data_IF_020894319460
#
_entry.id   IF_020894319460
#
_cell.length_a   1.000
_cell.length_b   1.000
_cell.length_c   1.000
_cell.angle_alpha   90.00
_cell.angle_beta   90.00
_cell.angle_gamma   90.00
#
_symmetry.space_group_name_H-M   'P 1'
#
loop_
_entity.id
_entity.type
_entity.pdbx_description
1 polymer ?
#
# COMPACT_ATOMS: atom_id res chain seq x y z
N UNK A 1 8.10 15.97 6.66
CA UNK A 1 9.24 15.14 6.81
C UNK A 1 8.35 13.83 7.69
N UNK A 2 8.48 12.51 6.48
CA UNK A 2 8.33 11.45 7.28
C UNK A 2 9.61 10.97 8.21
N UNK A 3 9.04 11.58 9.39
CA UNK A 3 10.26 11.20 11.04
C UNK A 3 10.80 10.35 10.79
N UNK A 4 11.95 9.85 11.05
CA UNK A 4 12.56 8.09 11.38
C UNK A 4 12.55 8.60 12.70
N UNK A 5 11.79 6.86 13.38
CA UNK A 5 12.58 6.82 14.51
C UNK A 5 12.99 5.38 14.50
N UNK A 6 14.17 4.86 15.13
CA UNK A 6 14.85 3.73 15.55
C UNK A 6 14.26 2.83 16.78
N UNK A 7 12.88 2.47 15.97
CA UNK A 7 12.28 0.94 17.24
C UNK A 7 12.64 0.31 17.18
N UNK A 8 12.40 -0.59 18.52
CA UNK A 8 13.24 -2.18 18.52
C UNK A 8 11.89 -3.19 17.89
N UNK A 9 12.48 -4.43 17.46
CA UNK A 9 11.55 -5.24 17.26
C UNK A 9 11.50 -6.39 18.81
N UNK A 10 10.14 -6.01 18.80
CA UNK A 10 9.17 -6.64 20.26
C UNK A 10 9.12 -8.19 19.65
N UNK A 11 8.25 -8.53 18.71
CA UNK A 11 8.30 -10.04 18.20
C UNK A 11 8.59 -10.31 16.81
N UNK A 12 8.97 -11.89 16.09
CA UNK A 12 8.47 -11.89 15.00
C UNK A 12 8.29 -13.33 15.20
N UNK A 13 7.26 -13.26 14.30
CA UNK A 13 6.05 -14.51 13.97
C UNK A 13 6.42 -14.87 12.81
N UNK A 14 6.75 -15.96 12.41
CA UNK A 14 6.71 -17.19 11.12
C UNK A 14 5.30 -16.98 10.69
N UNK A 15 4.81 -16.50 9.73
CA UNK A 15 3.29 -16.89 9.15
C UNK A 15 2.98 -18.13 8.10
N UNK A 16 4.00 -17.74 7.12
CA UNK A 16 4.53 -18.92 6.20
C UNK A 16 5.78 -19.49 6.21
N UNK A 17 6.36 -20.34 5.33
CA UNK A 17 7.72 -20.81 5.06
C UNK A 17 8.34 -19.21 4.48
N UNK A 18 7.41 -18.45 3.33
CA UNK A 18 8.03 -17.09 2.73
C UNK A 18 7.49 -16.04 3.59
N UNK A 19 7.16 -15.72 4.52
CA UNK A 19 6.67 -14.87 5.53
C UNK A 19 6.93 -14.63 7.15
N UNK A 20 7.26 -13.66 7.51
CA UNK A 20 7.12 -13.13 9.03
C UNK A 20 6.43 -11.92 8.90
N UNK A 21 5.68 -12.14 10.56
CA UNK A 21 5.03 -10.49 11.11
C UNK A 21 6.21 -10.08 11.77
N UNK A 22 6.11 -8.44 12.08
CA UNK A 22 7.13 -8.14 12.84
C UNK A 22 6.21 -7.09 13.60
N UNK A 23 6.08 -6.99 14.70
CA UNK A 23 5.82 -6.05 16.07
C UNK A 23 6.98 -5.34 16.52
N UNK A 24 6.89 -4.04 16.25
CA UNK A 24 7.80 -2.98 16.85
C UNK A 24 7.41 -2.82 18.41
N UNK A 25 8.33 -2.34 19.28
CA UNK A 25 7.82 -2.13 20.84
C UNK A 25 7.56 0.14 20.58
N UNK A 26 6.80 0.54 20.22
CA UNK A 26 6.86 2.06 20.50
C UNK A 26 6.58 2.41 21.76
N UNK A 27 8.02 3.32 21.77
CA UNK A 27 8.19 3.97 22.91
C UNK A 27 7.25 4.86 23.48
N UNK A 28 6.63 5.01 24.63
CA UNK A 28 5.26 5.82 25.10
C UNK A 28 4.91 7.00 24.98
N UNK A 29 6.58 8.12 24.65
CA UNK A 29 6.43 9.31 23.67
C UNK A 29 6.29 9.68 22.46
N UNK A 30 6.59 8.14 21.59
CA UNK A 30 6.03 8.25 20.41
C UNK A 30 4.99 7.35 19.90
N UNK A 31 4.25 7.05 20.67
CA UNK A 31 2.73 6.74 20.54
C UNK A 31 1.90 7.56 20.01
N UNK A 32 1.86 8.74 20.27
CA UNK A 32 1.23 9.64 19.26
C UNK A 32 1.31 10.02 18.04
N UNK A 33 2.47 9.91 17.61
CA UNK A 33 3.34 9.84 16.39
C UNK A 33 2.83 8.70 15.42
N UNK A 34 2.55 7.02 16.09
CA UNK A 34 2.79 6.09 15.56
C UNK A 34 0.76 6.25 15.47
N UNK A 35 0.11 6.60 15.79
CA UNK A 35 -1.31 6.40 15.52
C UNK A 35 -1.55 6.29 13.83
N UNK A 36 -2.21 5.07 14.00
CA UNK A 36 -2.60 5.20 12.44
C UNK A 36 -4.13 4.87 12.25
N UNK A 37 -4.44 5.17 10.83
CA UNK A 37 -5.38 4.73 10.52
C UNK A 37 -5.93 3.03 9.94
N UNK A 38 -6.65 2.55 10.23
CA UNK A 38 -6.42 1.21 9.35
C UNK A 38 -6.17 0.96 7.87
N UNK A 39 -5.80 0.22 7.46
CA UNK A 39 -4.95 0.12 6.16
C UNK A 39 -3.68 0.96 5.36
N UNK A 40 -3.43 1.99 6.61
CA UNK A 40 -1.82 2.94 6.32
C UNK A 40 -0.92 2.09 6.71
N UNK A 41 0.72 2.47 6.06
CA UNK A 41 1.69 1.87 5.79
C UNK A 41 2.71 2.45 6.99
N UNK A 42 3.92 1.72 6.91
CA UNK A 42 5.17 1.77 7.52
C UNK A 42 5.92 1.94 6.80
N UNK A 43 7.34 3.14 6.58
CA UNK A 43 8.40 2.98 5.75
C UNK A 43 9.55 2.24 6.70
N UNK A 44 10.39 1.04 6.46
CA UNK A 44 10.90 0.82 7.46
C UNK A 44 12.22 0.96 6.48
N UNK A 45 13.66 1.51 7.57
CA UNK A 45 15.00 1.80 6.32
C UNK A 45 15.42 1.01 7.95
N UNK A 46 16.92 0.35 6.94
CA UNK A 46 18.00 0.08 7.62
C UNK A 46 19.26 -0.13 6.48
N UNK A 47 20.28 -0.41 6.75
CA UNK A 47 21.73 -0.59 6.20
C UNK A 47 21.43 -2.36 5.57
N UNK A 48 22.22 -2.55 4.71
CA UNK A 48 22.36 -3.82 3.70
C UNK A 48 22.98 -3.52 3.13
N UNK A 49 24.77 -4.56 3.24
CA UNK A 49 25.91 -4.28 2.77
C UNK A 49 25.84 -2.91 2.19
N UNK A 50 25.78 -2.17 3.48
CA UNK A 50 26.80 -0.73 3.35
C UNK A 50 25.88 0.10 2.31
N UNK A 51 24.09 -0.21 1.92
CA UNK A 51 23.29 0.33 0.73
C UNK A 51 22.34 0.52 2.23
N UNK A 52 22.03 1.94 1.91
CA UNK A 52 20.58 2.00 2.70
C UNK A 52 18.96 1.95 1.65
N UNK A 53 18.48 1.07 2.26
CA UNK A 53 17.39 -0.01 2.11
C UNK A 53 16.27 0.80 2.66
N UNK A 54 14.87 1.19 1.86
CA UNK A 54 13.88 1.60 2.14
C UNK A 54 12.70 1.01 1.83
N UNK A 55 11.28 0.31 2.21
CA UNK A 55 10.28 -0.32 1.51
C UNK A 55 9.33 -0.01 2.79
N UNK A 56 8.57 0.58 2.27
CA UNK A 56 6.70 0.17 2.38
C UNK A 56 6.04 -1.05 3.19
N UNK A 57 5.46 -1.21 4.05
CA UNK A 57 5.11 -2.21 4.54
C UNK A 57 3.19 -2.00 5.47
N UNK A 58 2.30 -2.07 5.09
CA UNK A 58 0.50 -2.48 5.31
C UNK A 58 1.10 -2.58 6.72
N UNK A 59 0.00 -1.86 7.13
CA UNK A 59 0.11 -2.68 9.08
C UNK A 59 -1.31 -3.64 8.52
N UNK A 60 -1.15 -4.82 9.93
CA UNK A 60 -1.96 -5.54 9.48
C UNK A 60 -2.61 -5.88 11.05
N UNK A 61 -2.25 -4.89 11.85
CA UNK A 61 -3.41 -4.64 13.04
C UNK A 61 -4.62 -3.41 12.95
N UNK A 62 -5.45 -3.99 13.77
CA UNK A 62 -6.14 -2.95 13.99
C UNK A 62 -5.81 -1.66 14.89
N UNK A 63 -5.76 -0.27 14.90
CA UNK A 63 -5.66 0.83 15.11
C UNK A 63 -6.03 0.73 16.86
N UNK A 64 -6.60 0.00 16.92
CA UNK A 64 -7.50 -0.10 18.60
C UNK A 64 -6.85 -1.51 19.11
N UNK A 65 -5.70 -1.88 18.81
CA UNK A 65 -4.84 -3.11 19.04
C UNK A 65 -3.68 -2.25 20.02
N UNK A 66 -3.39 -1.38 19.60
CA UNK A 66 -2.11 -0.25 20.26
C UNK A 66 -0.63 -1.39 19.68
N UNK A 67 -0.79 -2.01 18.84
CA UNK A 67 0.39 -2.37 18.24
C UNK A 67 0.74 -2.15 16.36
N UNK A 68 1.84 -1.98 16.95
CA UNK A 68 2.77 -1.65 15.72
C UNK A 68 3.56 -2.98 14.93
N UNK A 69 2.40 -3.40 14.12
CA UNK A 69 2.59 -4.62 13.43
C UNK A 69 2.49 -4.52 11.86
N UNK A 70 3.36 -5.05 11.10
CA UNK A 70 3.79 -5.68 9.36
C UNK A 70 3.69 -6.97 9.33
N UNK A 71 3.88 -7.44 8.18
CA UNK A 71 4.25 -8.46 7.27
C UNK A 71 4.75 -8.50 6.27
N UNK A 72 5.98 -9.19 5.91
CA UNK A 72 7.18 -9.16 5.36
C UNK A 72 7.29 -9.83 4.39
N UNK A 73 6.59 -10.49 3.52
CA UNK A 73 6.70 -11.87 2.65
C UNK A 73 8.04 -11.56 1.54
N UNK A 74 9.05 -12.37 1.36
CA UNK A 74 10.02 -12.91 0.99
C UNK A 74 9.96 -13.45 -0.61
N UNK A 75 10.60 -12.20 -1.50
CA UNK A 75 10.16 -12.54 -2.74
C UNK A 75 11.29 -12.75 -3.47
N UNK A 76 11.67 -13.27 -4.50
CA UNK A 76 12.75 -13.38 -5.48
C UNK A 76 13.50 -12.41 -5.54
N UNK A 77 15.02 -12.39 -4.99
CA UNK A 77 15.52 -11.32 -6.03
C UNK A 77 15.41 -10.30 -4.50
N UNK A 78 14.86 -9.86 -3.89
CA UNK A 78 14.50 -9.11 -2.71
C UNK A 78 15.36 -8.89 -1.50
N UNK A 79 16.01 -7.46 -1.66
CA UNK A 79 17.21 -6.88 -0.47
C UNK A 79 16.32 -6.90 1.04
N UNK A 80 15.44 -6.17 0.87
CA UNK A 80 15.02 -6.02 2.49
C UNK A 80 14.23 -7.58 2.93
N UNK A 81 13.17 -7.55 1.95
CA UNK A 81 12.43 -8.98 2.23
C UNK A 81 13.08 -10.52 3.10
N UNK A 82 14.43 -10.34 1.97
CA UNK A 82 15.70 -11.68 2.67
C UNK A 82 16.09 -11.49 3.67
N UNK A 83 16.22 -10.11 4.07
CA UNK A 83 16.85 -9.64 5.38
C UNK A 83 15.80 -9.70 6.59
N UNK A 84 14.65 -9.39 6.27
CA UNK A 84 13.59 -9.57 7.21
C UNK A 84 13.17 -10.99 7.11
N UNK A 85 13.16 -11.75 7.05
CA UNK A 85 12.96 -13.38 6.66
C UNK A 85 13.71 -14.52 7.24
N UNK A 86 15.32 -13.59 6.59
CA UNK A 86 16.37 -15.20 7.24
C UNK A 86 17.31 -14.17 8.53
N UNK A 87 17.11 -13.39 8.79
CA UNK A 87 18.67 -11.98 9.10
C UNK A 87 17.94 -11.58 10.42
N UNK A 88 16.78 -10.61 10.18
CA UNK A 88 16.18 -9.83 11.44
C UNK A 88 15.78 -11.07 12.46
N UNK A 89 15.79 -10.45 14.01
CA UNK A 89 15.63 -11.11 15.74
C UNK A 89 14.66 -9.92 16.15
N UNK A 90 14.06 -10.95 17.47
CA UNK A 90 13.41 -9.65 18.49
C UNK A 90 14.56 -9.10 19.31
N UNK A 91 14.53 -8.19 19.30
CA UNK A 91 15.67 -7.22 19.88
C UNK A 91 16.43 -6.04 18.76
N UNK A 92 16.66 -6.84 17.90
CA UNK A 92 17.10 -6.18 16.61
C UNK A 92 16.39 -4.46 16.98
N UNK A 93 17.07 -3.11 15.73
CA UNK A 93 16.42 -2.43 15.87
C UNK A 93 16.12 -1.90 14.11
N UNK A 94 15.48 -1.13 13.88
CA UNK A 94 14.85 -0.78 12.37
C UNK A 94 14.83 0.86 12.62
N UNK A 95 14.56 1.25 11.38
CA UNK A 95 14.29 3.10 11.45
C UNK A 95 12.81 2.86 10.86
N UNK A 96 11.72 3.53 11.01
CA UNK A 96 10.63 3.11 11.19
C UNK A 96 10.25 4.15 11.09
N UNK A 97 9.19 4.92 10.03
CA UNK A 97 8.94 6.25 9.76
C UNK A 97 7.37 5.75 10.38
N UNK A 98 6.84 7.32 10.80
CA UNK A 98 5.22 7.44 10.84
C UNK A 98 4.38 7.10 9.78
N UNK A 99 3.17 6.52 10.23
CA UNK A 99 2.50 5.58 9.52
C UNK A 99 1.66 6.64 8.19
N UNK A 100 1.60 6.35 7.77
CA UNK A 100 0.94 7.21 5.91
C UNK A 100 0.26 6.36 5.23
N UNK A 101 -0.14 6.58 4.13
CA UNK A 101 -0.76 6.11 3.03
C UNK A 101 -2.28 6.25 2.92
N UNK A 102 -2.85 6.30 1.58
CA UNK A 102 -4.28 6.56 1.44
C UNK A 102 -5.45 5.40 1.13
N UNK A 103 -4.99 4.68 1.46
CA UNK A 103 -5.58 3.28 1.49
C UNK A 103 -6.57 2.62 2.87
N UNK A 104 -7.62 3.94 3.23
CA UNK A 104 -8.03 4.20 4.64
C UNK A 104 -9.35 3.56 5.01
N UNK A 105 -9.42 3.42 5.82
CA UNK A 105 -10.70 3.02 6.68
C UNK A 105 -11.63 3.53 7.52
N UNK A 106 -12.33 4.41 8.16
CA UNK A 106 -12.58 5.24 9.21
C UNK A 106 -14.23 4.39 9.68
N UNK A 107 -13.93 4.14 10.83
CA UNK A 107 -14.80 3.55 11.41
C UNK A 107 -15.96 4.18 12.27
N UNK A 108 -16.69 3.99 11.99
CA UNK A 108 -18.27 5.05 12.75
C UNK A 108 -19.05 4.19 13.37
N UNK A 109 -19.69 3.76 14.29
CA UNK A 109 -20.58 3.21 15.34
C UNK A 109 -21.46 3.42 15.37
N UNK A 110 -22.05 4.22 14.45
CA UNK A 110 -23.46 4.39 14.34
C UNK A 110 -23.84 4.04 12.88
N UNK A 111 -22.90 3.38 12.09
CA UNK A 111 -23.30 2.58 10.64
C UNK A 111 -23.04 0.99 10.84
N UNK A 112 -24.47 0.62 10.19
CA UNK A 112 -24.59 -0.61 9.85
C UNK A 112 -24.29 -0.26 8.32
N UNK A 113 -22.84 -1.46 7.64
CA UNK A 113 -22.68 -1.46 6.20
C UNK A 113 -21.71 -2.65 6.05
N UNK A 114 -21.88 -3.03 5.05
CA UNK A 114 -20.92 -4.38 4.44
C UNK A 114 -19.98 -3.93 4.00
N UNK A 115 -18.80 -4.87 4.13
CA UNK A 115 -17.86 -4.37 3.06
C UNK A 115 -17.22 -5.38 2.31
N UNK A 116 -16.95 -5.28 1.30
CA UNK A 116 -16.23 -6.12 0.70
C UNK A 116 -14.78 -6.06 0.35
N UNK A 117 -14.05 -7.34 0.40
CA UNK A 117 -12.50 -6.95 -0.03
C UNK A 117 -12.00 -7.99 -0.95
N UNK A 118 -11.08 -7.84 -1.79
CA UNK A 118 -10.55 -9.22 -2.70
C UNK A 118 -8.76 -8.81 -2.24
N UNK A 119 -8.48 -9.67 -1.60
CA UNK A 119 -6.83 -9.83 -1.54
C UNK A 119 -6.60 -11.04 -2.18
N UNK A 120 -5.09 -10.78 -2.81
CA UNK A 120 -4.12 -12.28 -3.01
C UNK A 120 -2.75 -12.14 -2.70
N UNK A 121 -2.26 -12.99 -1.73
CA UNK A 121 -0.92 -13.42 -1.33
C UNK A 121 -1.05 -12.14 -0.19
N UNK A 122 0.24 -11.22 0.01
CA UNK A 122 0.66 -10.16 1.09
C UNK A 122 -0.30 -8.84 0.63
N UNK A 123 -1.39 -8.57 -0.21
CA UNK A 123 -1.88 -8.02 -0.52
C UNK A 123 -3.58 -8.07 0.93
N UNK A 124 -3.44 -9.07 1.87
CA UNK A 124 -3.78 -9.45 2.58
C UNK A 124 -3.53 -8.04 4.15
N UNK A 125 -2.71 -7.83 3.93
CA UNK A 125 -1.68 -6.69 5.36
C UNK A 125 -2.91 -5.56 5.41
N UNK A 126 -2.96 -4.28 4.36
CA UNK A 126 -3.93 -3.98 5.25
C UNK A 126 -5.38 -3.92 4.94
N UNK A 127 -5.79 -5.01 4.26
CA UNK A 127 -7.12 -5.74 4.32
C UNK A 127 -7.46 -6.39 5.41
N UNK A 128 -6.81 -7.36 6.15
CA UNK A 128 -6.77 -6.93 7.61
C UNK A 128 -6.63 -6.31 8.79
N UNK A 129 -6.22 -5.19 8.37
CA UNK A 129 -6.50 -4.48 9.36
C UNK A 129 -7.45 -3.98 9.74
N UNK A 130 -7.66 -3.34 8.04
CA UNK A 130 -9.55 -3.13 8.00
C UNK A 130 -11.00 -4.04 8.20
N UNK A 131 -10.37 -5.18 8.44
CA UNK A 131 -11.11 -5.86 8.46
C UNK A 131 -10.96 -6.33 10.22
N UNK A 132 -10.37 -6.04 10.63
CA UNK A 132 -10.28 -6.03 12.13
C UNK A 132 -10.64 -5.08 12.54
N UNK A 133 -10.75 -3.38 11.97
CA UNK A 133 -11.42 -2.36 12.58
C UNK A 133 -12.61 -2.75 12.38
N UNK A 134 -13.48 -2.83 11.27
CA UNK A 134 -14.90 -3.24 11.02
C UNK A 134 -15.10 -4.23 11.88
N UNK A 135 -14.70 -5.17 12.31
CA UNK A 135 -15.64 -6.16 13.26
C UNK A 135 -14.86 -5.60 14.72
N UNK A 136 -14.34 -4.72 14.91
CA UNK A 136 -14.00 -4.48 16.30
C UNK A 136 -14.40 -3.03 17.23
N UNK A 137 -14.72 -2.24 15.80
CA UNK A 137 -15.11 -0.94 16.06
C UNK A 137 -16.73 -0.59 15.21
N UNK A 138 -17.30 -1.43 13.95
CA UNK A 138 -18.54 -1.23 14.43
C UNK A 138 -19.30 -2.15 14.55
N UNK A 139 -20.17 -2.50 15.33
CA UNK A 139 -20.97 -3.47 16.19
C UNK A 139 -21.74 -4.42 14.72
N UNK A 140 -22.50 -3.43 14.47
CA UNK A 140 -23.51 -3.87 13.22
C UNK A 140 -23.48 -4.09 11.84
N UNK A 141 -21.77 -4.00 11.52
CA UNK A 141 -21.55 -3.71 10.04
C UNK A 141 -20.83 -5.25 9.49
N UNK A 142 -20.85 -5.46 8.45
CA UNK A 142 -20.42 -7.14 8.17
C UNK A 142 -19.24 -6.27 7.33
N UNK A 143 -18.56 -7.93 7.07
CA UNK A 143 -17.27 -7.72 6.21
C UNK A 143 -17.30 -9.34 4.95
N UNK A 144 -17.01 -9.09 3.89
CA UNK A 144 -16.72 -10.26 3.13
C UNK A 144 -15.52 -10.10 2.64
N UNK A 145 -14.61 -11.24 2.85
CA UNK A 145 -13.51 -11.15 2.40
C UNK A 145 -13.21 -12.84 1.14
N UNK A 146 -12.65 -11.97 0.65
CA UNK A 146 -12.28 -13.11 -1.03
C UNK A 146 -10.63 -12.87 -0.95
N UNK A 147 -10.19 -14.01 -1.38
CA UNK A 147 -8.72 -14.11 -0.56
C UNK A 147 -7.79 -15.65 -1.45
N UNK A 148 -7.06 -14.85 -2.32
CA UNK A 148 -6.54 -15.82 -3.42
C UNK A 148 -5.04 -15.86 -2.95
N UNK A 149 -4.82 -17.17 -2.87
CA UNK A 149 -3.13 -17.75 -2.37
C UNK A 149 -2.93 -18.61 -3.68
N UNK A 150 -2.06 -19.28 -3.38
CA UNK A 150 -1.13 -20.50 -4.12
C UNK A 150 -1.58 -21.92 -3.32
N UNK A 151 -1.15 -21.96 -2.52
CA UNK A 151 -2.26 -22.91 -1.81
C UNK A 151 -2.41 -22.54 -0.27
N UNK A 152 -2.80 -23.46 0.41
CA UNK A 152 -3.07 -23.34 2.02
C UNK A 152 -1.93 -23.36 2.88
N UNK A 153 -0.60 -23.49 2.54
CA UNK A 153 0.55 -23.53 3.07
C UNK A 153 1.48 -21.98 2.84
N UNK A 154 0.88 -21.66 1.66
CA UNK A 154 1.14 -20.30 1.44
C UNK A 154 0.12 -19.12 1.93
N UNK A 155 -0.82 -18.82 2.93
CA UNK A 155 -1.54 -18.07 2.88
C UNK A 155 -1.71 -17.59 4.54
N UNK A 156 -0.94 -16.30 4.23
CA UNK A 156 -0.67 -15.15 5.52
C UNK A 156 -1.62 -14.90 6.37
N UNK A 157 -1.56 -15.41 7.23
CA UNK A 157 -2.75 -15.25 8.71
C UNK A 157 -3.36 -16.33 8.65
N UNK A 158 -3.27 -17.12 8.04
CA UNK A 158 -4.62 -18.01 7.81
C UNK A 158 -5.17 -18.57 9.04
N UNK A 159 -4.64 -18.98 9.99
CA UNK A 159 -5.07 -19.03 12.03
C UNK A 159 -5.44 -17.72 12.43
N UNK A 160 -4.99 -16.63 12.03
CA UNK A 160 -5.53 -15.27 12.43
C UNK A 160 -7.00 -15.41 11.72
N UNK A 161 -7.05 -15.73 10.78
CA UNK A 161 -8.71 -15.56 9.61
C UNK A 161 -9.50 -16.25 10.20
N UNK A 162 -9.00 -17.38 10.52
CA UNK A 162 -10.06 -18.50 10.81
C UNK A 162 -10.51 -18.37 11.91
N UNK A 163 -10.10 -17.71 13.22
CA UNK A 163 -10.05 -17.56 14.68
C UNK A 163 -10.90 -16.45 14.78
N UNK A 164 -10.63 -15.40 13.96
CA UNK A 164 -12.00 -14.19 13.25
C UNK A 164 -12.57 -14.33 12.98
N UNK A 165 -13.13 -15.05 12.22
CA UNK A 165 -14.45 -15.78 11.35
C UNK A 165 -14.92 -16.99 12.61
N UNK A 166 -14.72 -17.34 13.54
CA UNK A 166 -15.49 -18.20 14.21
C UNK A 166 -15.79 -17.30 15.72
N UNK A 167 -15.06 -16.15 15.87
CA UNK A 167 -15.57 -15.33 16.35
C UNK A 167 -16.63 -14.03 16.52
N UNK A 168 -16.40 -14.00 14.50
CA UNK A 168 -17.59 -13.22 14.33
C UNK A 168 -18.45 -13.66 12.86
N UNK A 169 -18.95 -15.15 13.34
CA UNK A 169 -19.21 -16.15 12.46
C UNK A 169 -20.73 -15.31 11.56
N UNK A 170 -21.22 -14.59 12.68
CA UNK A 170 -22.72 -13.56 11.79
C UNK A 170 -22.30 -12.50 11.05
N UNK A 171 -21.25 -11.75 10.87
CA UNK A 171 -20.68 -10.80 10.40
C UNK A 171 -19.18 -10.92 9.61
N UNK A 172 -18.51 -11.87 9.66
CA UNK A 172 -17.28 -12.16 9.20
C UNK A 172 -17.69 -13.43 7.64
N UNK A 173 -17.37 -12.95 6.45
CA UNK A 173 -17.29 -14.08 6.04
C UNK A 173 -15.94 -14.79 4.81
N UNK A 174 -15.59 -15.19 5.12
CA UNK A 174 -14.39 -15.74 3.77
C UNK A 174 -14.38 -16.62 2.68
N UNK A 175 -14.27 -16.40 1.32
CA UNK A 175 -14.18 -17.02 0.46
C UNK A 175 -12.90 -17.63 0.18
N UNK A 176 -12.11 -18.50 0.38
CA UNK A 176 -10.75 -18.27 0.06
C UNK A 176 -10.56 -19.06 -1.24
N UNK A 177 -9.63 -19.08 -2.14
CA UNK A 177 -9.36 -19.91 -3.33
C UNK A 177 -7.68 -19.96 -2.96
N UNK A 178 -7.46 -21.36 -3.71
CA UNK A 178 -6.27 -21.53 -4.15
C UNK A 178 -5.44 -21.94 -5.66
N UNK A 179 -4.86 -21.49 -6.05
CA UNK A 179 -4.46 -21.73 -7.55
C UNK A 179 -4.10 -22.68 -8.04
N UNK A 180 -3.05 -23.12 -7.20
CA UNK A 180 -2.27 -24.62 -7.32
C UNK A 180 -2.62 -25.81 -6.07
N UNK A 181 -3.97 -25.51 -5.31
CA UNK A 181 -4.06 -26.76 -4.51
C UNK A 181 -5.39 -26.82 -4.40
N UNK A 182 -6.47 -27.91 -4.11
CA UNK A 182 -7.81 -28.40 -4.45
C UNK A 182 -7.54 -28.19 -2.56
N UNK A 183 -8.49 -27.44 -2.12
CA UNK A 183 -8.97 -27.48 -0.71
C UNK A 183 -10.87 -27.23 -0.50
N UNK A 184 -10.83 -28.25 0.58
CA UNK A 184 -12.24 -28.21 1.09
C UNK A 184 -12.67 -26.96 1.60
N UNK A 185 -13.97 -26.83 1.10
CA UNK A 185 -14.92 -25.39 0.97
C UNK A 185 -14.12 -24.07 1.05
N UNK A 186 -13.07 -24.45 -0.05
CA UNK A 186 -12.11 -23.06 -0.95
C UNK A 186 -12.39 -23.65 -2.42
N UNK A 187 -12.27 -22.00 -3.29
CA UNK A 187 -12.55 -22.11 -4.72
C UNK A 187 -11.29 -22.47 -5.45
N UNK A 188 -11.74 -23.07 -6.24
CA UNK A 188 -10.02 -23.52 -7.15
C UNK A 188 -9.93 -22.67 -8.24
N UNK A 189 -8.68 -22.01 -8.54
CA UNK A 189 -8.12 -21.12 -9.19
C UNK A 189 -7.78 -19.81 -8.72
N UNK A 190 -7.75 -18.52 -9.55
CA UNK A 190 -7.14 -17.33 -9.03
C UNK A 190 -8.64 -16.43 -9.02
N UNK A 191 -8.70 -14.91 -8.36
CA UNK A 191 -9.19 -14.35 -8.52
C UNK A 191 -9.60 -13.19 -10.17
N UNK A 192 -10.55 -13.95 -10.74
CA UNK A 192 -10.62 -13.71 -11.97
C UNK A 192 -11.94 -13.08 -12.57
N UNK A 193 -12.23 -12.71 -13.43
CA UNK A 193 -13.74 -11.91 -13.86
C UNK A 193 -15.06 -13.12 -13.59
N UNK A 194 -14.87 -14.40 -14.03
CA UNK A 194 -15.77 -15.26 -13.39
C UNK A 194 -15.71 -15.09 -12.03
N UNK A 195 -14.81 -15.53 -11.24
CA UNK A 195 -14.98 -15.46 -9.40
C UNK A 195 -15.81 -13.83 -8.87
N UNK A 196 -15.04 -12.92 -9.36
CA UNK A 196 -15.97 -11.51 -9.30
C UNK A 196 -17.30 -11.30 -9.52
N UNK A 197 -17.71 -11.84 -10.89
CA UNK A 197 -19.12 -12.25 -10.91
C UNK A 197 -19.73 -12.69 -9.93
N UNK A 198 -19.39 -14.51 -9.65
CA UNK A 198 -19.94 -15.18 -9.01
C UNK A 198 -20.03 -14.29 -7.41
N UNK A 199 -19.07 -13.99 -7.16
CA UNK A 199 -19.51 -13.11 -5.52
C UNK A 199 -20.44 -12.10 -5.95
N UNK A 200 -20.63 -10.95 -6.62
CA UNK A 200 -21.20 -10.09 -6.80
C UNK A 200 -22.66 -10.58 -7.22
N UNK A 201 -22.59 -11.15 -8.28
CA UNK A 201 -24.18 -11.14 -8.90
C UNK A 201 -24.87 -12.79 -8.62
N UNK A 202 -24.17 -13.44 -8.02
CA UNK A 202 -24.72 -14.63 -7.16
C UNK A 202 -25.00 -14.72 -6.16
N UNK A 203 -23.68 -14.77 -4.96
CA UNK A 203 -23.45 -14.85 -3.43
C UNK A 203 -24.21 -13.93 -2.92
N UNK A 204 -23.83 -12.68 -3.47
CA UNK A 204 -24.25 -11.59 -2.26
C UNK A 204 -24.98 -10.33 -3.56
N UNK A 205 -25.75 -10.95 -4.44
CA UNK A 205 -27.11 -10.65 -5.15
C UNK A 205 -27.76 -9.66 -4.99
N UNK A 206 -28.14 -9.77 -3.22
CA UNK A 206 -28.97 -9.36 -2.92
C UNK A 206 -28.65 -8.41 -1.16
N UNK A 207 -27.30 -8.42 -1.70
CA UNK A 207 -26.54 -7.30 -0.49
C UNK A 207 -26.14 -6.29 -0.51
N UNK A 208 -26.48 -4.91 -0.30
CA UNK A 208 -25.77 -3.44 -0.76
C UNK A 208 -24.45 -4.14 -0.26
N UNK A 209 -23.93 -3.49 -0.87
CA UNK A 209 -22.10 -3.84 -0.26
C UNK A 209 -21.43 -2.25 -0.29
N UNK A 210 -21.28 -1.15 0.63
CA UNK A 210 -20.75 0.17 1.03
C UNK A 210 -19.84 0.20 0.05
N UNK A 211 -18.65 -0.55 0.69
CA UNK A 211 -17.49 -0.41 0.11
C UNK A 211 -16.14 -1.71 -0.43
N UNK A 212 -15.84 -1.24 -1.60
CA UNK A 212 -14.90 -1.93 -2.32
C UNK A 212 -13.18 -2.45 -1.75
N UNK A 213 -12.42 -2.79 -1.32
CA UNK A 213 -11.09 -2.92 -0.34
C UNK A 213 -10.67 -3.82 -1.75
N UNK A 214 -9.39 -3.14 -2.34
CA UNK A 214 -8.40 -4.96 -3.34
C UNK A 214 -7.40 -4.19 -2.74
N UNK A 215 -6.42 -5.13 -2.93
CA UNK A 215 -5.14 -5.16 -2.75
C UNK A 215 -4.47 -6.60 -3.01
N UNK A 216 -3.13 -6.60 -4.60
CA UNK A 216 -3.02 -7.41 -4.64
C UNK A 216 -2.33 -7.50 -5.80
N UNK A 217 -1.93 -8.19 -6.86
CA UNK A 217 -1.45 -8.21 -8.40
C UNK A 217 -1.88 -7.49 -8.91
N UNK A 218 -1.84 -6.54 -9.69
CA UNK A 218 -2.19 -5.58 -10.77
C UNK A 218 -3.14 -6.17 -11.25
N UNK A 219 -2.97 -7.05 -12.00
CA UNK A 219 -4.23 -7.75 -13.18
C UNK A 219 -5.28 -8.36 -12.43
N UNK A 220 -5.45 -8.27 -11.10
CA UNK A 220 -6.56 -9.07 -10.28
C UNK A 220 -7.01 -7.54 -9.84
N UNK A 221 -6.45 -6.65 -9.34
CA UNK A 221 -7.08 -5.06 -9.34
C UNK A 221 -7.74 -4.78 -10.36
N UNK A 222 -7.25 -5.24 -11.55
CA UNK A 222 -7.53 -4.35 -12.48
C UNK A 222 -8.85 -4.98 -13.19
N UNK A 223 -9.20 -6.48 -13.42
CA UNK A 223 -10.04 -7.44 -13.33
C UNK A 223 -10.97 -7.24 -12.56
N UNK A 224 -10.90 -6.66 -11.16
CA UNK A 224 -12.08 -6.67 -10.60
C UNK A 224 -12.99 -5.28 -10.52
N UNK A 225 -11.84 -3.97 -10.49
CA UNK A 225 -12.56 -2.74 -11.15
C UNK A 225 -13.54 -2.81 -12.13
N UNK A 226 -12.96 -3.44 -13.67
CA UNK A 226 -13.37 -3.91 -14.63
C UNK A 226 -15.09 -4.48 -14.36
N UNK A 227 -14.74 -5.77 -13.32
CA UNK A 227 -16.20 -6.03 -13.38
C UNK A 227 -17.27 -5.33 -12.03
N UNK A 228 -16.99 -4.71 -11.85
CA UNK A 228 -17.33 -3.69 -10.59
C UNK A 228 -18.34 -2.47 -11.22
N UNK A 229 -17.30 -1.79 -12.46
CA UNK A 229 -17.57 -0.94 -13.38
C UNK A 229 -19.24 -1.45 -14.45
N UNK A 230 -18.83 -2.61 -14.81
CA UNK A 230 -19.61 -3.75 -15.49
C UNK A 230 -21.00 -3.98 -14.75
N UNK A 231 -20.96 -4.04 -13.01
CA UNK A 231 -22.05 -3.80 -12.56
C UNK A 231 -22.48 -2.42 -11.69
N UNK A 232 -22.63 -1.65 -12.45
CA UNK A 232 -22.45 -0.43 -12.11
C UNK A 232 -22.29 -0.35 -10.57
N UNK A 233 -21.57 -0.29 -9.85
CA UNK A 233 -20.66 0.40 -9.02
C UNK A 233 -19.86 1.40 -9.27
N UNK A 234 -20.66 2.37 -8.09
CA UNK A 234 -19.57 3.87 -8.67
C UNK A 234 -18.07 3.87 -7.98
N UNK A 235 -17.19 4.30 -8.61
CA UNK A 235 -16.03 4.42 -8.34
C UNK A 235 -15.41 4.82 -7.34
N UNK A 236 -16.34 5.45 -6.69
CA UNK A 236 -16.29 6.05 -5.37
C UNK A 236 -16.29 5.59 -4.17
N UNK A 237 -16.59 4.31 -4.66
CA UNK A 237 -16.81 2.65 -3.52
C UNK A 237 -15.31 2.01 -3.61
N UNK A 238 -14.44 1.95 -4.56
CA UNK A 238 -13.39 1.18 -4.59
C UNK A 238 -12.75 1.95 -4.69
N UNK A 239 -11.81 1.09 -3.46
CA UNK A 239 -10.62 1.67 -2.65
C UNK A 239 -9.40 0.60 -3.36
N UNK A 240 -8.01 0.83 -3.91
CA UNK A 240 -7.09 -0.02 -4.12
C UNK A 240 -5.86 0.29 -3.58
N UNK A 241 -5.49 -0.50 -3.47
CA UNK A 241 -3.66 -0.14 -3.49
C UNK A 241 -2.85 -1.50 -4.21
N UNK A 242 -1.85 -1.08 -4.55
CA UNK A 242 -0.67 -1.52 -5.01
C UNK A 242 0.73 -1.66 -4.82
N UNK A 243 1.16 -3.27 -4.71
CA UNK A 243 2.45 -3.43 -4.13
C UNK A 243 3.67 -3.39 -5.18
N UNK A 244 3.41 -3.33 -6.45
CA UNK A 244 4.19 -3.87 -7.35
C UNK A 244 2.85 -3.51 -8.74
N UNK A 245 4.32 -2.94 -10.01
CA UNK A 245 3.54 -2.67 -11.24
C UNK A 245 4.45 -3.68 -12.03
N UNK A 246 3.40 -4.41 -12.90
CA UNK A 246 3.95 -5.21 -13.86
C UNK A 246 4.28 -4.54 -14.96
N UNK A 247 3.31 -2.95 -15.55
CA UNK A 247 3.27 -2.49 -16.51
C UNK A 247 4.83 -2.24 -16.54
N UNK A 248 5.33 -2.59 -17.63
CA UNK A 248 6.34 -1.66 -18.42
C UNK A 248 4.94 -0.62 -19.15
N UNK A 249 4.74 0.39 -19.21
CA UNK A 249 4.14 1.57 -19.78
C UNK A 249 4.62 1.25 -20.99
N UNK A 250 3.80 1.08 -22.29
CA UNK A 250 3.82 1.28 -23.40
C UNK A 250 4.36 2.92 -23.26
N UNK A 251 5.63 2.99 -23.91
CA UNK A 251 6.15 4.37 -24.03
C UNK A 251 5.13 5.47 -25.51
N UNK A 252 4.27 4.77 -25.63
CA UNK A 252 3.49 5.73 -26.45
C UNK A 252 2.98 6.46 -25.94
N UNK A 253 2.79 6.92 -24.72
CA UNK A 253 1.66 8.36 -24.09
C UNK A 253 2.63 9.17 -23.28
N UNK A 254 3.94 9.36 -23.42
CA UNK A 254 4.71 10.08 -22.36
C UNK A 254 5.11 10.93 -23.63
N UNK A 255 4.57 12.14 -23.68
CA UNK A 255 5.56 13.36 -24.20
C UNK A 255 6.53 13.17 -24.08
N UNK A 256 7.62 13.28 -25.59
CA UNK A 256 9.05 13.00 -25.32
C UNK A 256 9.98 13.92 -24.30
N UNK A 257 10.62 13.09 -23.57
CA UNK A 257 11.36 13.54 -21.82
C UNK A 257 12.79 14.12 -22.79
N UNK A 258 12.58 15.40 -22.86
CA UNK A 258 13.77 16.14 -23.76
C UNK A 258 15.34 16.17 -23.30
N UNK A 259 16.09 16.25 -23.73
CA UNK A 259 17.27 16.35 -23.46
C UNK A 259 17.95 17.59 -22.69
N UNK A 260 17.16 18.46 -22.57
CA UNK A 260 17.40 19.57 -21.83
C UNK A 260 17.41 19.84 -20.20
N UNK A 261 17.71 20.56 -19.91
CA UNK A 261 18.14 21.38 -18.60
C UNK A 261 16.80 21.97 -17.93
N UNK A 262 16.45 21.86 -16.73
CA UNK A 262 15.28 22.55 -16.14
C UNK A 262 16.17 23.44 -15.05
N UNK A 263 15.94 24.78 -14.41
CA UNK A 263 16.32 25.04 -13.21
C UNK A 263 14.77 24.76 -12.20
N UNK A 264 15.72 23.78 -11.18
CA UNK A 264 14.30 23.31 -10.40
C UNK A 264 14.75 23.84 -8.82
N UNK A 265 13.63 24.53 -8.48
CA UNK A 265 13.47 25.03 -7.11
C UNK A 265 12.86 23.54 -6.30
N UNK A 266 13.61 22.98 -5.20
CA UNK A 266 12.89 22.39 -4.27
C UNK A 266 12.53 22.24 -2.85
N UNK A 267 11.25 22.64 -2.40
CA UNK A 267 11.24 23.11 -1.03
C UNK A 267 10.68 21.74 0.00
N UNK A 268 11.70 21.39 1.06
CA UNK A 268 11.09 20.81 1.52
C UNK A 268 11.74 20.54 3.51
N UNK A 269 10.94 20.72 4.20
CA UNK A 269 10.85 20.62 5.56
C UNK A 269 11.64 22.78 5.70
N UNK A 270 10.65 23.38 5.60
CA UNK A 270 11.04 25.07 4.83
C UNK A 270 11.98 25.06 4.63
N UNK A 271 12.82 24.52 4.26
CA UNK A 271 14.42 24.62 3.22
C UNK A 271 13.85 24.65 1.89
N UNK A 272 14.39 25.90 0.92
CA UNK A 272 14.24 25.64 -0.41
C UNK A 272 15.81 26.00 -1.17
N UNK A 273 15.91 24.89 -2.17
CA UNK A 273 17.43 24.97 -2.47
C UNK A 273 16.95 24.83 -4.07
N UNK A 274 17.80 25.65 -4.87
CA UNK A 274 17.54 25.85 -6.32
C UNK A 274 18.73 25.16 -7.31
N UNK A 275 18.64 24.50 -7.92
CA UNK A 275 19.62 23.92 -8.81
C UNK A 275 19.21 23.54 -10.27
N UNK A 276 20.39 23.05 -10.86
CA UNK A 276 19.71 22.54 -12.50
C UNK A 276 20.01 20.99 -12.84
N UNK A 277 18.86 20.67 -13.02
CA UNK A 277 18.42 19.27 -13.35
C UNK A 277 18.64 19.16 -15.15
N UNK A 278 18.76 17.40 -15.00
CA UNK A 278 18.63 17.30 -16.86
C UNK A 278 16.89 16.77 -16.45
N UNK A 279 16.55 17.05 -17.49
CA UNK A 279 14.69 16.57 -17.75
C UNK A 279 14.77 15.04 -18.07
N UNK A 280 15.91 14.44 -17.76
CA UNK A 280 16.29 12.78 -18.23
C UNK A 280 16.03 12.08 -16.55
N UNK A 281 16.54 13.30 -15.83
CA UNK A 281 16.79 12.62 -14.58
C UNK A 281 15.14 12.71 -13.54
N UNK A 282 14.38 12.22 -12.86
CA UNK A 282 13.42 12.35 -11.90
C UNK A 282 13.48 13.25 -11.29
N UNK A 283 12.76 14.32 -10.72
CA UNK A 283 12.80 15.38 -9.73
C UNK A 283 13.47 14.75 -8.10
N UNK A 284 12.70 13.82 -7.30
CA UNK A 284 13.65 12.56 -6.54
C UNK A 284 14.90 12.74 -7.19
N UNK A 285 15.39 12.21 -8.05
CA UNK A 285 17.26 11.62 -7.87
C UNK A 285 17.80 12.85 -8.30
N UNK A 286 17.36 13.93 -8.48
CA UNK A 286 18.19 15.15 -8.72
C UNK A 286 17.65 15.97 -7.24
N UNK A 287 17.11 15.77 -6.35
CA UNK A 287 16.77 15.70 -4.81
C UNK A 287 17.62 15.66 -4.18
N UNK A 288 17.66 14.13 -4.44
CA UNK A 288 18.76 13.33 -3.56
C UNK A 288 20.35 13.19 -3.84
N UNK A 289 20.41 14.10 -4.95
CA UNK A 289 22.36 14.31 -5.41
C UNK A 289 22.54 15.59 -5.14
N UNK A 290 21.61 16.13 -4.36
CA UNK A 290 21.59 17.57 -4.37
C UNK A 290 21.89 17.49 -1.95
N UNK A 291 21.47 16.10 -1.89
CA UNK A 291 21.74 16.17 -0.33
C UNK A 291 20.18 16.49 0.03
N UNK A 292 19.55 16.57 -0.31
CA UNK A 292 17.88 16.68 0.38
C UNK A 292 17.42 15.83 0.52
N UNK A 293 16.59 15.70 1.96
CA UNK A 293 16.20 14.64 2.70
C UNK A 293 14.76 14.64 1.93
N UNK A 294 14.13 14.49 0.69
CA UNK A 294 13.33 14.55 0.27
C UNK A 294 12.60 12.74 0.24
N UNK A 295 11.07 12.71 0.73
CA UNK A 295 10.81 11.51 1.08
C UNK A 295 10.78 10.50 -0.15
N UNK A 296 10.95 9.41 0.16
CA UNK A 296 10.51 8.26 -0.98
C UNK A 296 10.72 7.05 -0.34
N UNK A 297 9.93 5.94 -1.29
CA UNK A 297 10.29 4.46 -0.76
C UNK A 297 9.93 3.28 -2.03
N UNK A 298 8.94 3.17 -2.56
CA UNK A 298 9.14 2.10 -3.77
C UNK A 298 9.55 2.88 -4.92
N UNK A 299 10.12 4.00 -5.58
CA UNK A 299 10.11 4.94 -6.58
C UNK A 299 9.98 3.96 -7.73
N UNK A 300 8.63 3.56 -7.64
CA UNK A 300 7.58 3.02 -8.67
C UNK A 300 6.47 3.90 -8.99
N UNK A 301 6.14 4.61 -8.32
CA UNK A 301 4.72 5.21 -8.68
C UNK A 301 4.15 4.95 -8.26
N UNK A 302 4.05 3.60 -6.97
CA UNK A 302 2.77 2.91 -6.44
C UNK A 302 2.54 3.41 -4.75
N UNK A 303 2.94 4.07 -4.72
CA UNK A 303 3.02 4.69 -3.27
C UNK A 303 2.58 6.31 -2.89
N UNK A 304 2.28 7.21 -1.96
CA UNK A 304 2.37 8.47 -2.10
C UNK A 304 3.73 8.80 -1.31
N UNK A 305 4.71 8.04 -1.07
CA UNK A 305 5.74 8.84 -0.06
C UNK A 305 6.38 9.88 -0.53
N UNK A 306 6.38 9.86 -1.73
CA UNK A 306 7.47 10.75 -2.47
C UNK A 306 6.10 11.99 -3.21
N UNK A 307 4.99 12.30 -2.85
CA UNK A 307 4.38 12.97 -3.51
C UNK A 307 4.68 14.30 -3.30
N UNK A 308 4.52 15.43 -4.17
CA UNK A 308 4.71 17.06 -3.95
C UNK A 308 3.92 17.58 -4.70
N UNK A 309 3.98 19.34 -4.65
CA UNK A 309 3.09 19.72 -5.24
C UNK A 309 3.81 21.01 -6.31
N UNK A 310 3.61 20.41 -7.56
CA UNK A 310 4.14 21.35 -8.52
C UNK A 310 3.51 23.09 -8.29
N UNK A 311 3.97 24.29 -7.76
CA UNK A 311 3.83 25.30 -7.81
C UNK A 311 3.87 26.51 -9.05
N UNK A 312 5.21 25.80 -9.64
CA UNK A 312 5.02 26.52 -11.02
C UNK A 312 6.21 25.63 -12.17
N UNK A 313 5.57 25.52 -13.31
CA UNK A 313 6.12 24.86 -13.90
C UNK A 313 5.72 24.03 -14.46
N UNK A 314 6.21 22.44 -15.45
CA UNK A 314 5.24 21.08 -15.43
C UNK A 314 6.36 20.51 -15.18
N UNK A 315 5.60 19.12 -15.48
CA UNK A 315 6.12 18.09 -15.37
C UNK A 315 5.67 16.78 -15.92
N UNK A 316 6.14 15.73 -17.00
CA UNK A 316 5.11 14.43 -16.70
C UNK A 316 5.91 12.89 -15.93
N UNK A 317 5.05 12.46 -15.55
CA UNK A 317 5.45 11.26 -14.20
C UNK A 317 5.40 10.49 -15.79
N UNK A 318 6.64 9.32 -15.66
CA UNK A 318 6.34 8.19 -16.75
C UNK A 318 5.47 7.19 -15.94
N UNK A 319 5.14 7.31 -15.11
CA UNK A 319 4.27 6.10 -14.23
C UNK A 319 3.12 7.07 -12.90
N UNK A 320 2.08 6.71 -13.44
CA UNK A 320 0.75 7.18 -12.15
C UNK A 320 0.45 6.41 -11.71
N UNK A 321 0.47 5.48 -10.56
CA UNK A 321 -1.20 4.32 -10.17
C UNK A 321 -1.70 4.96 -8.82
N UNK A 322 -1.41 6.17 -8.66
CA UNK A 322 -2.19 6.14 -7.57
C UNK A 322 -3.08 7.80 -7.35
N UNK A 323 -2.43 8.69 -8.46
CA UNK A 323 -3.01 9.69 -8.54
C UNK A 323 -4.01 10.03 -9.74
N UNK A 324 -5.41 10.64 -9.14
CA UNK A 324 -6.37 11.07 -10.00
C UNK A 324 -6.28 12.14 -11.18
N UNK A 325 -6.57 12.22 -12.28
CA UNK A 325 -6.41 13.10 -13.24
C UNK A 325 -6.77 14.34 -12.61
N UNK A 326 -7.78 14.57 -11.45
CA UNK A 326 -7.73 15.86 -10.94
C UNK A 326 -6.78 16.04 -10.02
N UNK A 327 -6.28 15.21 -9.05
CA UNK A 327 -5.21 15.71 -8.59
C UNK A 327 -4.24 16.10 -9.57
N UNK A 328 -3.69 15.48 -10.27
CA UNK A 328 -2.34 15.85 -11.12
C UNK A 328 -2.77 17.03 -12.08
N UNK A 329 -4.02 17.44 -12.16
CA UNK A 329 -4.82 19.00 -12.45
C UNK A 329 -4.32 19.75 -11.30
N UNK A 330 -4.36 19.66 -10.54
CA UNK A 330 -4.32 20.25 -9.10
C UNK A 330 -2.81 20.60 -8.47
N UNK A 331 -1.73 19.65 -9.37
CA UNK A 331 -0.22 20.07 -9.80
C UNK A 331 0.15 19.54 -8.85
N UNK A 332 -0.01 18.25 -7.88
CA UNK A 332 -0.15 16.85 -7.50
C UNK A 332 1.16 15.71 -8.67
N UNK A 333 2.76 15.96 -8.11
CA UNK A 333 2.94 14.41 -8.73
C UNK A 333 3.48 13.75 -7.69
N UNK A 334 3.74 12.67 -8.13
CA UNK A 334 5.27 11.73 -7.97
C UNK A 334 6.81 11.71 -8.17
N UNK A 335 7.26 12.25 -7.61
CA UNK A 335 8.41 13.02 -8.12
C UNK A 335 9.35 11.72 -8.40
N UNK A 336 9.19 10.38 -7.87
CA UNK A 336 9.87 9.59 -8.25
C UNK A 336 9.96 9.12 -9.66
N UNK A 337 9.02 9.59 -10.23
CA UNK A 337 8.17 9.44 -11.53
C UNK A 337 8.11 10.86 -12.52
N UNK A 338 8.20 12.23 -12.01
CA UNK A 338 8.29 13.07 -12.44
C UNK A 338 9.46 13.51 -12.96
N UNK A 339 9.44 14.11 -14.14
CA UNK A 339 10.33 14.36 -15.17
C UNK A 339 9.71 16.14 -15.66
N UNK A 340 10.80 17.05 -15.52
CA UNK A 340 10.29 18.36 -16.14
C UNK A 340 10.61 18.53 -17.44
N UNK A 341 9.49 19.11 -17.76
CA UNK A 341 9.04 19.47 -19.25
C UNK A 341 9.30 21.14 -19.52
N UNK A 342 9.18 21.67 -18.69
CA UNK A 342 9.42 23.35 -18.79
C UNK A 342 10.98 23.66 -18.51
N UNK A 343 11.73 25.04 -18.46
CA UNK A 343 12.66 25.27 -18.44
C UNK A 343 12.90 25.68 -16.93
N UNK A 344 11.83 26.00 -16.75
CA UNK A 344 11.96 26.06 -14.90
C UNK A 344 11.09 25.41 -14.10
N UNK A 345 10.90 24.49 -12.69
CA UNK A 345 10.28 24.42 -11.91
C UNK A 345 10.24 24.34 -10.65
N UNK A 346 9.05 24.73 -9.73
CA UNK A 346 8.89 24.56 -8.54
C UNK A 346 8.60 23.38 -8.00
N UNK A 347 8.97 22.78 -7.08
CA UNK A 347 8.42 21.82 -6.43
C UNK A 347 8.56 21.69 -4.95
N UNK A 348 7.19 21.24 -4.53
CA UNK A 348 6.80 21.65 -2.84
C UNK A 348 6.40 20.06 -2.45
N UNK A 349 7.06 19.72 -1.53
CA UNK A 349 6.95 18.79 -0.46
C UNK A 349 6.15 19.21 0.80
N UNK A 350 6.26 20.05 1.17
CA UNK A 350 5.11 20.78 2.26
C UNK A 350 3.96 20.63 1.87
N UNK A 351 3.51 21.10 0.80
CA UNK A 351 2.14 21.57 0.18
C UNK A 351 1.43 19.94 -0.03
N UNK A 352 1.13 19.04 0.59
CA UNK A 352 0.49 17.64 -0.22
C UNK A 352 -0.74 17.87 0.49
#
# INVERSE_FOLDING_TARGET
MSQFHTLNIKDITRQTDQCVSITFDVPNHLKEEYKFKAGQYITLKTDIDGKEVRRDYSLCTSPSSGNLTVAVKEVENGTFSKYANQVLKVGDTLDVAQPQGRFTFTPDTSKTRTIAAFAAGSGITPVLSILKTVLEEEPNSKFVLVYGNKTLKDTIFLNDLLDIQNKYSDRLTIQFLYSQSQEKDALFGRIEKSTVNFIVKNKYKDVNIDAFYLCGPEGMINTVKDVLAENNIEDSKVFFELFTTTSSVSVEDVEEISDGTTSITVIVDDEEKTFTMSQQQSVLEAALEQDLDAPYSCQGGICSSCLARIKEGKATMRQNNILTDNEVAEGLVLTCQAHPVSAKIIVDYDDI
#
